data_IF_389705095795
#
_entry.id   IF_389705095795
#
_cell.length_a   1.000
_cell.length_b   1.000
_cell.length_c   1.000
_cell.angle_alpha   90.00
_cell.angle_beta   90.00
_cell.angle_gamma   90.00
#
_symmetry.space_group_name_H-M   'P 1'
#
loop_
_entity.id
_entity.type
_entity.pdbx_description
1 polymer ?
#
# COMPACT_ATOMS: atom_id res chain seq x y z
N UNK A 1 -12.10 10.44 3.18
CA UNK A 1 -13.33 10.49 3.11
C UNK A 1 -14.02 9.98 4.44
N UNK A 2 -13.50 8.95 5.08
CA UNK A 2 -14.60 8.00 6.13
C UNK A 2 -14.09 9.36 7.33
N UNK A 3 -13.97 9.83 7.53
CA UNK A 3 -13.90 10.63 8.82
C UNK A 3 -15.33 11.74 8.06
N UNK A 4 -15.12 12.40 6.70
CA UNK A 4 -15.83 13.14 6.82
C UNK A 4 -17.45 12.62 6.46
N UNK A 5 -17.94 11.40 5.73
CA UNK A 5 -18.73 10.95 5.84
C UNK A 5 -19.57 10.26 7.08
N UNK A 6 -18.47 10.12 8.41
CA UNK A 6 -18.71 10.20 9.85
C UNK A 6 -19.85 11.19 9.99
N UNK A 7 -18.80 12.46 10.25
CA UNK A 7 -18.88 13.61 10.09
C UNK A 7 -20.06 14.44 9.55
N UNK A 8 -20.25 14.30 8.33
CA UNK A 8 -21.58 14.16 7.69
C UNK A 8 -23.19 13.64 8.34
N UNK A 9 -22.64 12.18 8.47
CA UNK A 9 -24.03 11.25 9.05
C UNK A 9 -24.12 11.84 10.32
N UNK A 10 -23.58 12.65 11.10
CA UNK A 10 -23.85 13.14 12.49
C UNK A 10 -24.13 14.47 12.34
N UNK A 11 -24.41 15.13 10.93
CA UNK A 11 -25.16 16.32 11.04
C UNK A 11 -24.34 17.12 10.96
N UNK A 12 -23.40 18.06 10.83
CA UNK A 12 -21.88 18.30 10.75
C UNK A 12 -21.59 18.57 9.27
N UNK A 13 -21.49 20.08 8.94
CA UNK A 13 -21.26 20.23 7.24
C UNK A 13 -19.54 19.89 7.78
N UNK A 14 -18.74 19.87 6.29
CA UNK A 14 -17.58 18.97 6.55
C UNK A 14 -16.80 19.80 5.16
N UNK A 15 -16.09 20.18 5.07
CA UNK A 15 -15.12 20.52 3.53
C UNK A 15 -14.14 19.45 3.63
N UNK A 16 -13.59 18.90 2.66
CA UNK A 16 -12.65 18.48 2.11
C UNK A 16 -11.89 18.67 1.29
N UNK A 17 -10.59 19.30 1.55
CA UNK A 17 -9.73 19.84 0.62
C UNK A 17 -8.61 19.19 0.49
N UNK A 18 -8.22 18.83 -1.06
CA UNK A 18 -7.18 17.50 -1.44
C UNK A 18 -6.60 18.71 -2.71
N UNK A 19 -5.00 18.31 -2.38
CA UNK A 19 -4.67 19.35 -3.18
C UNK A 19 -4.24 18.53 -4.88
N UNK A 20 -4.68 17.48 -5.18
CA UNK A 20 -4.61 16.47 -6.09
C UNK A 20 -5.89 17.45 -6.93
N UNK A 21 -5.86 16.68 -8.29
CA UNK A 21 -7.39 16.69 -9.00
C UNK A 21 -8.19 16.00 -9.18
N UNK A 22 -8.03 15.15 -7.51
CA UNK A 22 -8.98 13.47 -7.49
C UNK A 22 -8.95 13.45 -6.73
N UNK A 23 -10.26 12.95 -5.82
CA UNK A 23 -9.92 12.46 -4.69
C UNK A 23 -9.56 10.61 -4.22
N UNK A 24 -8.77 10.37 -3.23
CA UNK A 24 -8.52 8.88 -2.69
C UNK A 24 -7.22 9.11 -2.48
N UNK A 25 -6.50 9.69 -2.39
CA UNK A 25 -4.99 9.85 -2.39
C UNK A 25 -4.23 8.65 -3.10
N UNK A 26 -4.00 7.89 -2.55
CA UNK A 26 -3.51 6.90 -3.82
C UNK A 26 -3.97 6.30 -4.62
N UNK A 27 -5.54 5.79 -3.64
CA UNK A 27 -6.14 4.77 -3.79
C UNK A 27 -7.23 5.38 -4.96
N UNK A 28 -6.97 5.62 -6.16
CA UNK A 28 -7.11 6.38 -7.26
C UNK A 28 -6.97 5.36 -8.74
N UNK A 29 -8.53 4.84 -8.95
CA UNK A 29 -8.44 4.22 -10.31
C UNK A 29 -9.29 4.47 -11.37
N UNK A 30 -8.70 5.10 -13.05
CA UNK A 30 -9.78 5.17 -13.92
C UNK A 30 -9.44 4.38 -15.09
N UNK A 31 -10.16 4.74 -16.03
CA UNK A 31 -10.28 4.04 -17.29
C UNK A 31 -9.08 4.49 -17.95
N UNK A 32 -8.06 3.58 -18.67
CA UNK A 32 -6.58 4.33 -19.63
C UNK A 32 -7.61 4.43 -20.83
N UNK A 33 -7.39 5.95 -21.82
CA UNK A 33 -7.80 6.75 -22.66
C UNK A 33 -7.92 5.87 -23.91
N UNK A 34 -7.50 5.03 -24.10
CA UNK A 34 -6.85 4.61 -25.65
C UNK A 34 -7.58 3.03 -25.20
N UNK A 35 -7.88 2.69 -24.43
CA UNK A 35 -8.31 1.12 -23.84
C UNK A 35 -9.52 0.65 -23.50
N UNK A 36 -9.90 1.98 -22.25
CA UNK A 36 -10.57 1.55 -21.79
C UNK A 36 -10.76 0.68 -20.34
N UNK A 37 -9.26 -0.01 -20.64
CA UNK A 37 -8.89 -0.62 -19.50
C UNK A 37 -8.40 0.00 -17.86
N UNK A 38 -9.26 -0.13 -17.11
CA UNK A 38 -8.92 0.11 -15.28
C UNK A 38 -7.37 0.09 -15.29
N UNK A 39 -7.00 1.37 -14.84
CA UNK A 39 -5.91 1.31 -13.95
C UNK A 39 -5.93 1.75 -13.12
N UNK A 40 -4.92 1.84 -11.80
CA UNK A 40 -4.75 2.25 -10.31
C UNK A 40 -3.53 3.22 -10.90
N UNK A 41 -3.73 4.30 -10.77
CA UNK A 41 -2.27 5.65 -11.38
C UNK A 41 -1.44 5.30 -10.26
N UNK A 42 -1.68 5.13 -8.99
CA UNK A 42 -0.35 5.00 -8.19
C UNK A 42 -0.09 3.95 -7.68
N UNK A 43 -0.06 2.60 -8.84
CA UNK A 43 0.24 1.12 -8.12
C UNK A 43 -1.15 0.33 -7.97
N UNK A 44 -0.86 -1.06 -7.82
CA UNK A 44 -2.09 -1.56 -7.73
C UNK A 44 -2.83 -1.84 -6.27
N UNK A 45 -3.81 -1.54 -6.03
CA UNK A 45 -4.43 -1.19 -4.59
C UNK A 45 -5.31 -2.10 -4.58
N UNK A 46 -5.48 -3.19 -3.53
CA UNK A 46 -6.25 -4.55 -3.44
C UNK A 46 -6.90 -4.48 -1.74
N UNK A 47 -8.75 -4.05 -2.03
CA UNK A 47 -8.81 -4.40 -0.84
C UNK A 47 -9.32 -5.89 -0.43
N UNK A 48 -9.05 -6.07 0.85
CA UNK A 48 -8.64 -7.28 1.71
C UNK A 48 -8.97 -6.41 3.33
N UNK A 49 -9.84 -7.53 4.13
CA UNK A 49 -10.08 -7.50 5.59
C UNK A 49 -10.42 -8.79 6.16
N UNK A 50 -10.26 -8.79 7.76
CA UNK A 50 -10.36 -9.77 8.34
C UNK A 50 -11.88 -9.20 9.38
N UNK A 51 -11.45 -7.67 9.66
CA UNK A 51 -12.62 -6.38 9.82
C UNK A 51 -13.80 -6.59 9.89
N UNK A 52 -15.07 -6.98 10.83
CA UNK A 52 -16.11 -7.23 9.95
C UNK A 52 -16.98 -5.45 9.67
N UNK A 53 -16.61 -4.65 10.95
CA UNK A 53 -16.94 -3.75 10.36
C UNK A 53 -16.65 -3.05 9.98
N UNK A 54 -15.27 -2.80 9.41
CA UNK A 54 -14.21 -2.19 8.02
C UNK A 54 -15.46 -3.12 6.71
N UNK A 55 -15.54 -4.07 7.31
CA UNK A 55 -16.26 -4.43 5.36
C UNK A 55 -17.82 -4.19 5.39
N UNK A 56 -18.16 -4.13 6.43
CA UNK A 56 -20.10 -3.62 6.56
C UNK A 56 -20.02 -2.26 6.36
N UNK A 57 -18.82 -1.50 6.77
CA UNK A 57 -19.18 -0.13 6.86
C UNK A 57 -18.99 0.04 5.31
N UNK A 58 -17.34 -0.40 4.14
CA UNK A 58 -17.35 -0.07 3.11
C UNK A 58 -18.74 -0.67 1.51
N UNK A 59 -18.82 -2.02 2.32
CA UNK A 59 -20.32 -2.38 2.28
C UNK A 59 -21.55 -1.49 1.03
N UNK A 60 -21.39 -0.42 1.99
CA UNK A 60 -22.85 0.55 2.07
C UNK A 60 -22.53 1.40 1.13
N UNK A 61 -21.48 1.76 0.07
CA UNK A 61 -20.59 2.49 -1.38
C UNK A 61 -20.55 1.76 -1.99
N UNK A 62 -20.06 0.57 -2.33
CA UNK A 62 -19.65 -0.06 -3.48
C UNK A 62 -19.83 -1.84 -3.07
N UNK A 63 -20.21 -2.79 -4.05
CA UNK A 63 -20.20 -4.04 -3.92
C UNK A 63 -18.20 -4.27 -4.05
N UNK A 64 -18.28 -5.66 -3.86
CA UNK A 64 -16.74 -6.03 -4.21
C UNK A 64 -16.44 -7.03 -5.43
N UNK A 65 -15.85 -7.27 -6.04
CA UNK A 65 -15.90 -8.54 -7.01
C UNK A 65 -15.36 -9.58 -6.25
N UNK A 66 -15.41 -10.68 -6.70
CA UNK A 66 -14.68 -12.35 -6.01
C UNK A 66 -13.49 -12.30 -6.81
N UNK A 67 -12.40 -11.12 -6.71
CA UNK A 67 -11.33 -11.46 -6.99
C UNK A 67 -10.37 -11.49 -6.15
N UNK A 68 -9.50 -12.11 -6.28
CA UNK A 68 -8.56 -13.16 -5.32
C UNK A 68 -7.34 -12.86 -5.81
N UNK A 69 -6.18 -12.52 -4.49
CA UNK A 69 -5.14 -11.91 -5.33
C UNK A 69 -4.22 -13.06 -5.63
N UNK A 70 -3.35 -12.96 -6.53
CA UNK A 70 -2.41 -14.33 -6.81
C UNK A 70 -0.98 -13.46 -6.92
N UNK A 71 0.17 -13.61 -6.57
CA UNK A 71 1.13 -12.78 -6.93
C UNK A 71 2.58 -14.03 -7.52
N UNK A 72 2.90 -13.66 -8.74
CA UNK A 72 4.26 -14.75 -8.99
C UNK A 72 5.54 -14.11 -9.00
N UNK A 73 6.67 -14.98 -8.92
CA UNK A 73 7.83 -13.92 -9.06
C UNK A 73 8.52 -14.96 -10.24
N UNK A 74 9.41 -14.28 -11.20
CA UNK A 74 10.37 -14.57 -12.12
C UNK A 74 11.91 -14.60 -11.14
N UNK A 75 12.53 -15.73 -11.46
CA UNK A 75 13.68 -15.78 -10.89
C UNK A 75 14.85 -16.42 -11.79
N UNK A 76 15.76 -16.02 -12.49
CA UNK A 76 17.00 -17.03 -13.67
C UNK A 76 15.55 -17.20 -14.58
N UNK A 77 15.21 -16.83 -15.17
CA UNK A 77 13.84 -16.64 -16.59
C UNK A 77 12.72 -18.10 -16.20
N UNK A 78 12.44 -18.31 -14.98
CA UNK A 78 11.78 -19.28 -13.90
C UNK A 78 10.51 -18.55 -13.36
N UNK A 79 9.04 -18.68 -13.53
CA UNK A 79 7.99 -18.34 -13.20
C UNK A 79 7.86 -19.01 -12.01
N UNK A 80 7.51 -18.62 -10.45
CA UNK A 80 7.31 -19.09 -9.25
C UNK A 80 5.85 -18.95 -8.70
N UNK A 81 5.46 -18.82 -8.10
CA UNK A 81 3.93 -18.72 -7.10
C UNK A 81 4.89 -18.44 -5.78
N UNK A 82 3.82 -17.07 -5.52
CA UNK A 82 4.28 -16.44 -4.24
C UNK A 82 2.66 -16.56 -3.73
N UNK A 83 2.42 -16.18 -2.01
CA UNK A 83 3.90 -16.55 -1.36
C UNK A 83 4.41 -17.90 -1.28
N UNK A 84 5.50 -18.09 -0.61
CA UNK A 84 6.14 -19.50 -0.59
C UNK A 84 5.46 -20.64 -0.58
N UNK A 85 4.85 -21.13 -1.11
CA UNK A 85 4.35 -22.03 -1.01
C UNK A 85 4.69 -23.65 -1.30
N UNK A 86 3.89 -24.74 -0.73
CA UNK A 86 4.56 -26.68 -0.93
C UNK A 86 4.85 -26.56 -2.86
N UNK A 87 4.03 -25.58 -3.51
CA UNK A 87 4.44 -25.40 -4.96
C UNK A 87 5.44 -25.03 -5.38
N UNK A 88 5.83 -24.16 -4.55
CA UNK A 88 6.70 -22.87 -4.69
C UNK A 88 8.32 -23.57 -4.80
N UNK A 89 8.14 -24.40 -3.27
CA UNK A 89 9.07 -25.80 -2.80
C UNK A 89 9.23 -26.15 -3.81
N UNK A 90 8.47 -26.95 -4.62
CA UNK A 90 8.48 -28.61 -4.95
C UNK A 90 8.74 -28.03 -6.31
N UNK A 91 8.57 -26.71 -7.04
CA UNK A 91 9.05 -26.34 -8.20
C UNK A 91 10.65 -26.18 -8.51
N UNK A 92 10.66 -25.22 -6.95
CA UNK A 92 12.08 -24.67 -7.19
C UNK A 92 13.29 -25.66 -6.82
N UNK A 93 13.18 -26.33 -5.96
CA UNK A 93 13.85 -27.45 -5.83
C UNK A 93 13.44 -29.13 -6.38
N UNK A 94 13.08 -29.16 -7.72
CA UNK A 94 12.22 -29.65 -8.60
C UNK A 94 12.22 -31.09 -8.45
N UNK A 95 11.64 -31.08 -7.00
CA UNK A 95 11.23 -32.47 -6.04
C UNK A 95 9.68 -31.99 -6.07
N UNK A 96 8.94 -33.87 -5.37
CA UNK A 96 7.78 -33.89 -5.31
C UNK A 96 7.86 -34.22 -3.76
N UNK A 97 7.98 -33.06 -2.74
CA UNK A 97 8.23 -33.11 -1.56
C UNK A 97 6.74 -33.25 -0.80
N UNK A 98 6.26 -33.87 0.17
CA UNK A 98 5.26 -33.89 1.13
C UNK A 98 5.20 -32.97 1.85
N UNK A 99 3.97 -31.91 2.63
CA UNK A 99 4.03 -31.38 3.68
C UNK A 99 5.03 -31.25 4.66
N UNK A 100 5.32 -32.72 5.17
CA UNK A 100 6.09 -32.95 6.50
C UNK A 100 7.89 -33.06 5.70
N UNK A 101 8.14 -33.26 4.63
CA UNK A 101 9.25 -33.36 3.92
C UNK A 101 9.89 -31.43 3.62
N UNK A 102 9.21 -31.23 3.21
CA UNK A 102 9.15 -29.45 2.83
C UNK A 102 9.32 -28.81 4.61
N UNK A 103 8.76 -29.08 4.98
CA UNK A 103 8.99 -28.52 6.42
C UNK A 103 10.17 -28.83 7.06
N UNK A 104 10.99 -30.04 6.86
CA UNK A 104 12.49 -30.63 7.26
C UNK A 104 13.30 -30.36 6.47
N UNK A 105 12.94 -30.19 5.51
CA UNK A 105 14.37 -29.40 4.45
C UNK A 105 14.08 -28.13 4.52
N UNK A 106 13.20 -26.98 5.16
CA UNK A 106 12.92 -25.58 5.02
C UNK A 106 13.98 -25.35 6.40
N UNK A 107 13.38 -26.41 7.50
CA UNK A 107 14.37 -26.35 8.95
C UNK A 107 15.54 -27.06 9.18
N UNK A 108 16.46 -28.03 8.06
CA UNK A 108 17.56 -27.32 8.15
C UNK A 108 18.31 -26.64 7.52
N UNK A 109 17.64 -26.31 6.05
CA UNK A 109 18.42 -24.75 5.81
C UNK A 109 18.55 -23.82 6.41
N UNK A 110 17.64 -23.22 7.36
CA UNK A 110 17.17 -22.19 8.40
C UNK A 110 18.24 -22.07 9.29
N UNK A 111 18.65 -23.52 10.02
CA UNK A 111 19.25 -23.26 11.45
C UNK A 111 20.80 -22.92 10.87
N UNK A 112 21.23 -22.18 9.91
CA UNK A 112 22.26 -21.65 9.40
C UNK A 112 21.83 -20.44 10.54
N UNK A 113 20.96 -19.87 10.51
CA UNK A 113 21.12 -18.38 11.19
C UNK A 113 19.40 -18.84 12.10
N UNK A 114 19.51 -17.62 13.71
CA UNK A 114 18.94 -17.63 14.57
C UNK A 114 18.15 -17.03 14.26
N UNK A 115 16.40 -16.78 13.45
CA UNK A 115 15.96 -15.28 12.81
C UNK A 115 15.29 -14.69 14.56
N UNK A 116 15.17 -15.31 15.70
CA UNK A 116 14.91 -14.34 16.85
C UNK A 116 16.37 -13.55 17.45
N UNK A 117 17.57 -13.88 17.38
CA UNK A 117 18.74 -13.16 17.33
C UNK A 117 19.57 -12.32 16.28
N UNK A 118 18.77 -12.61 15.18
CA UNK A 118 19.16 -11.86 13.55
C UNK A 118 19.58 -10.12 13.92
N UNK A 119 20.69 -10.20 13.60
CA UNK A 119 21.26 -8.85 13.60
C UNK A 119 20.61 -7.57 12.38
N UNK A 120 20.26 -8.66 11.32
CA UNK A 120 20.16 -7.83 9.63
C UNK A 120 18.99 -8.41 9.04
N UNK A 121 18.37 -7.88 8.31
CA UNK A 121 17.63 -8.82 7.42
C UNK A 121 17.73 -9.91 6.76
N UNK A 122 19.19 -9.74 6.25
CA UNK A 122 19.91 -11.26 5.78
C UNK A 122 19.38 -12.16 6.49
N UNK A 123 20.04 -12.45 8.19
CA UNK A 123 20.23 -13.10 9.00
C UNK A 123 19.10 -13.87 9.03
N UNK A 124 18.10 -12.65 9.23
CA UNK A 124 16.21 -13.02 9.90
C UNK A 124 15.57 -13.83 8.81
N UNK A 125 16.40 -13.34 7.08
CA UNK A 125 15.34 -14.38 6.40
C UNK A 125 15.89 -15.83 6.20
N UNK A 126 17.12 -16.11 6.16
CA UNK A 126 17.69 -17.21 6.12
C UNK A 126 17.12 -17.89 7.37
N UNK A 127 17.47 -17.47 8.40
CA UNK A 127 16.76 -18.30 9.33
C UNK A 127 15.36 -18.73 9.42
N UNK A 128 13.99 -18.11 8.56
CA UNK A 128 12.51 -18.22 8.29
C UNK A 128 12.72 -19.23 7.45
N UNK A 129 13.17 -18.74 5.69
CA UNK A 129 13.01 -19.82 5.04
C UNK A 129 14.17 -20.78 4.64
N UNK A 130 15.28 -20.67 4.83
CA UNK A 130 16.42 -21.10 4.44
C UNK A 130 17.30 -20.05 3.28
N UNK A 131 18.84 -20.51 3.14
CA UNK A 131 19.28 -19.62 2.53
C UNK A 131 18.83 -19.76 0.76
N UNK A 132 18.70 -20.32 0.15
CA UNK A 132 18.19 -20.98 -1.09
C UNK A 132 17.21 -19.57 -1.54
N UNK A 133 16.36 -19.97 -0.41
CA UNK A 133 14.87 -19.43 -0.90
C UNK A 133 15.21 -17.97 -1.07
N UNK A 134 15.80 -17.96 -0.30
CA UNK A 134 16.25 -16.08 0.20
C UNK A 134 17.10 -15.73 -0.40
N UNK A 135 18.02 -15.99 -0.98
CA UNK A 135 18.55 -15.78 -2.41
C UNK A 135 17.84 -15.51 -3.56
N UNK A 136 16.90 -16.89 -3.80
CA UNK A 136 16.37 -16.85 -5.34
C UNK A 136 15.08 -15.21 -5.07
N UNK A 137 14.17 -15.21 -3.97
CA UNK A 137 13.14 -14.42 -3.99
C UNK A 137 12.63 -13.40 -3.28
N UNK A 138 14.27 -13.44 -2.28
CA UNK A 138 14.09 -11.90 -1.11
C UNK A 138 15.34 -10.96 -1.32
N UNK A 139 16.50 -11.55 -1.58
CA UNK A 139 17.75 -10.91 -1.31
C UNK A 139 17.71 -9.38 -2.25
N UNK A 140 17.88 -9.95 -3.20
CA UNK A 140 17.87 -9.17 -4.50
C UNK A 140 16.68 -8.27 -4.87
N UNK A 141 15.49 -8.29 -4.48
CA UNK A 141 13.71 -7.94 -4.74
C UNK A 141 14.25 -6.98 -3.66
N UNK A 142 14.46 -7.34 -2.36
CA UNK A 142 14.01 -6.51 -0.94
C UNK A 142 15.64 -5.51 -1.37
N UNK A 143 17.12 -5.64 -1.86
CA UNK A 143 17.63 -5.22 -2.55
C UNK A 143 17.03 -3.63 -3.31
N UNK A 144 16.62 -4.04 -4.48
CA UNK A 144 16.06 -2.91 -5.17
C UNK A 144 14.73 -2.21 -4.51
N UNK A 145 14.03 -3.34 -3.97
CA UNK A 145 13.07 -2.30 -3.35
C UNK A 145 13.30 -1.26 -2.22
N UNK A 146 14.81 -1.81 -1.54
CA UNK A 146 15.01 -0.53 -0.43
C UNK A 146 16.36 0.30 -1.20
N UNK A 147 16.91 -0.03 -2.21
CA UNK A 147 18.06 0.57 -2.12
C UNK A 147 19.55 0.42 -1.54
N UNK A 148 19.06 -0.54 -0.66
CA UNK A 148 19.73 -0.94 0.30
C UNK A 148 20.16 -2.22 0.37
N UNK A 149 21.86 -2.78 0.76
CA UNK A 149 21.95 -4.05 1.14
C UNK A 149 21.24 -4.64 2.60
N UNK A 150 20.61 -6.03 1.83
CA UNK A 150 19.80 -6.55 3.00
C UNK A 150 20.31 -6.43 4.63
N UNK A 151 21.82 -6.73 4.53
CA UNK A 151 22.73 -7.13 5.42
C UNK A 151 23.10 -5.48 6.04
N UNK A 152 22.63 -4.04 5.63
CA UNK A 152 22.57 -3.14 6.01
C UNK A 152 21.46 -2.65 7.09
N UNK A 153 19.94 -3.39 6.18
CA UNK A 153 18.56 -3.39 6.97
C UNK A 153 18.24 -4.09 7.87
N UNK A 154 17.92 -3.13 9.27
CA UNK A 154 17.40 -4.07 10.30
C UNK A 154 16.94 -5.20 9.97
N UNK A 155 16.26 -5.80 11.02
CA UNK A 155 15.80 -7.22 10.81
C UNK A 155 14.44 -7.45 11.37
N UNK A 156 13.38 -6.28 11.71
CA UNK A 156 12.27 -6.05 11.87
C UNK A 156 11.42 -5.49 10.27
N UNK A 157 12.68 -5.04 9.27
CA UNK A 157 11.94 -4.65 8.16
C UNK A 157 10.96 -6.52 7.16
N UNK A 158 11.96 -7.16 7.97
CA UNK A 158 11.55 -8.74 7.76
C UNK A 158 10.61 -9.09 9.03
N UNK A 159 9.35 -8.58 8.98
CA UNK A 159 8.63 -9.36 10.45
C UNK A 159 8.14 -10.72 10.68
N UNK A 160 7.86 -11.31 9.18
CA UNK A 160 7.65 -12.37 8.74
C UNK A 160 7.71 -13.32 7.32
N UNK A 161 7.81 -14.02 6.85
CA UNK A 161 8.00 -14.43 5.82
C UNK A 161 7.04 -15.79 5.87
N UNK A 162 5.77 -15.65 5.31
CA UNK A 162 4.75 -16.82 5.67
C UNK A 162 5.43 -17.67 5.02
N UNK A 163 5.78 -19.23 4.98
CA UNK A 163 5.85 -20.51 4.34
C UNK A 163 4.31 -20.85 4.32
N UNK A 164 3.88 -21.60 3.15
CA UNK A 164 2.52 -22.01 3.60
C UNK A 164 2.84 -23.89 3.01
N UNK A 165 2.87 -24.76 3.42
CA UNK A 165 3.22 -26.23 3.48
C UNK A 165 2.11 -26.60 2.59
N UNK A 166 1.01 -25.71 2.35
CA UNK A 166 0.18 -26.44 1.00
C UNK A 166 0.22 -25.58 -0.08
N UNK A 167 -0.61 -26.16 -1.02
CA UNK A 167 -0.34 -25.60 -2.66
C UNK A 167 -1.59 -24.32 -2.46
N UNK A 168 -2.06 -23.48 -1.32
CA UNK A 168 -2.57 -22.66 -1.71
C UNK A 168 -1.99 -21.08 -1.82
N UNK A 169 -1.73 -20.41 -3.18
CA UNK A 169 -1.40 -19.40 -3.49
C UNK A 169 -2.04 -17.91 -3.21
N UNK A 170 -2.97 -18.10 -2.65
CA UNK A 170 -3.55 -16.65 -2.38
C UNK A 170 -2.48 -15.79 -1.30
N UNK A 171 -2.31 -14.09 -2.46
CA UNK A 171 -1.49 -13.52 -1.10
C UNK A 171 -2.09 -13.09 -0.10
N UNK A 172 -3.35 -13.16 0.63
CA UNK A 172 -4.15 -12.92 1.57
C UNK A 172 -4.84 -14.00 2.13
N UNK A 173 -4.79 -13.52 3.61
CA UNK A 173 -5.46 -14.87 4.18
C UNK A 173 -6.59 -13.96 5.00
N UNK A 174 -7.18 -13.28 4.57
CA UNK A 174 -8.24 -12.22 5.40
C UNK A 174 -9.47 -12.80 4.76
N UNK A 175 -10.50 -12.99 5.78
CA UNK A 175 -11.83 -13.29 5.48
C UNK A 175 -12.73 -12.70 3.91
N UNK A 176 -12.03 -11.33 3.73
CA UNK A 176 -12.65 -11.16 2.64
C UNK A 176 -11.66 -10.30 1.87
N UNK A 177 -11.78 -10.17 0.57
CA UNK A 177 -11.04 -9.57 -0.47
C UNK A 177 -11.40 -9.59 -1.66
N UNK A 178 -11.13 -8.48 -2.39
CA UNK A 178 -12.28 -8.18 -3.52
C UNK A 178 -11.61 -6.56 -4.30
N UNK A 179 -12.05 -6.18 -5.65
CA UNK A 179 -12.11 -5.02 -5.81
C UNK A 179 -13.13 -3.81 -5.79
N UNK A 180 -13.11 -2.98 -5.62
CA UNK A 180 -14.53 -2.32 -6.13
C UNK A 180 -15.05 -2.04 -7.83
N UNK A 181 -16.56 -2.77 -7.36
CA UNK A 181 -16.83 -2.91 -9.03
C UNK A 181 -17.17 -2.03 -9.59
N UNK A 182 -17.00 -1.28 -9.36
CA UNK A 182 -16.72 0.52 -10.23
C UNK A 182 -15.54 1.10 -10.39
N UNK A 183 -14.69 0.64 -9.24
CA UNK A 183 -13.44 0.88 -9.44
C UNK A 183 -13.11 1.86 -8.14
N UNK A 184 -12.40 2.67 -7.91
CA UNK A 184 -11.87 2.96 -6.39
C UNK A 184 -12.84 4.56 -6.53
N UNK A 185 -12.40 5.21 -7.63
CA UNK A 185 -12.68 6.63 -7.97
C UNK A 185 -14.53 6.72 -7.68
N UNK A 186 -14.95 6.20 -8.24
CA UNK A 186 -16.61 5.82 -8.20
C UNK A 186 -17.03 5.34 -6.48
N UNK A 187 -16.25 4.41 -5.61
CA UNK A 187 -16.14 4.51 -4.30
C UNK A 187 -16.11 5.50 -3.71
N UNK A 188 -14.82 6.62 -3.87
CA UNK A 188 -15.13 7.60 -2.95
C UNK A 188 -15.67 8.41 -3.35
N UNK A 189 -16.14 9.12 -4.45
CA UNK A 189 -17.10 9.61 -5.11
C UNK A 189 -18.42 9.53 -3.79
N UNK A 190 -18.95 8.14 -4.06
CA UNK A 190 -20.43 8.07 -3.39
C UNK A 190 -20.06 8.24 -2.08
N UNK A 191 -18.68 7.75 -1.15
CA UNK A 191 -18.74 8.49 0.12
C UNK A 191 -18.84 9.82 0.28
N UNK A 192 -18.05 10.94 -0.98
CA UNK A 192 -18.70 12.56 -0.86
C UNK A 192 -19.73 12.46 -1.34
N UNK A 193 -21.02 11.98 -2.06
CA UNK A 193 -22.20 12.42 -2.23
C UNK A 193 -22.99 12.33 -1.42
N UNK A 194 -22.52 13.49 -0.24
CA UNK A 194 -24.00 13.49 0.66
C UNK A 194 -23.88 15.30 1.06
N UNK A 195 -25.15 15.94 0.89
CA UNK A 195 -25.55 17.39 1.11
C UNK A 195 -24.38 17.96 2.08
N UNK A 196 -23.95 17.78 3.42
CA UNK A 196 -23.00 18.23 3.95
C UNK A 196 -21.77 17.76 3.75
N UNK A 197 -21.45 17.68 2.70
CA UNK A 197 -19.62 17.04 2.15
C UNK A 197 -19.77 18.40 1.10
N UNK A 198 -18.29 19.23 1.21
CA UNK A 198 -18.21 20.04 -0.02
C UNK A 198 -16.77 19.42 0.00
N UNK A 199 -16.56 18.82 -0.95
CA UNK A 199 -15.37 18.93 -1.66
C UNK A 199 -14.16 20.08 -2.61
N UNK A 200 -13.12 19.92 -2.06
CA UNK A 200 -12.22 21.13 -3.00
C UNK A 200 -11.17 21.09 -3.30
N UNK A 201 -11.21 19.90 -4.67
CA UNK A 201 -10.01 19.67 -5.67
C UNK A 201 -8.94 20.98 -5.41
N UNK A 202 -7.99 20.11 -6.03
CA UNK A 202 -6.43 21.73 -6.58
C UNK A 202 -6.46 22.54 -5.29
N UNK A 203 -6.84 22.17 -4.25
CA UNK A 203 -6.66 23.02 -3.14
C UNK A 203 -5.45 22.72 -1.97
N UNK A 204 -4.25 23.09 -1.71
CA UNK A 204 -2.97 22.96 -1.18
C UNK A 204 -3.26 23.94 0.05
N UNK A 205 -3.55 22.98 1.38
CA UNK A 205 -3.55 23.27 2.83
C UNK A 205 -2.69 24.07 3.25
N UNK A 206 -1.90 24.80 3.05
CA UNK A 206 -0.04 25.49 2.89
C UNK A 206 -0.33 26.34 1.72
N UNK A 207 -0.94 26.60 0.62
CA UNK A 207 -1.04 28.02 -0.14
C UNK A 207 -1.80 28.83 0.58
N UNK A 208 -0.91 30.06 1.05
CA UNK A 208 -1.67 31.24 2.12
C UNK A 208 -2.13 32.03 0.98
N UNK A 209 -2.12 32.01 -0.62
CA UNK A 209 -2.74 32.30 -1.33
C UNK A 209 -4.24 32.11 -1.75
N UNK A 210 -4.68 30.81 -1.22
CA UNK A 210 -6.14 29.86 -1.04
C UNK A 210 -6.28 30.49 0.07
N UNK A 211 -7.83 30.47 0.06
CA UNK A 211 -9.32 30.96 0.93
C UNK A 211 -8.96 29.72 2.32
N UNK A 212 -8.67 28.37 1.38
CA UNK A 212 -8.95 27.52 2.75
C UNK A 212 -7.60 26.98 2.88
N UNK A 213 -6.50 28.07 3.38
CA UNK A 213 -5.43 27.27 3.79
C UNK A 213 -4.89 27.13 5.40
N UNK A 214 -4.27 26.39 6.10
CA UNK A 214 -3.92 26.55 7.40
C UNK A 214 -3.94 27.52 8.30
N UNK A 215 -3.26 28.68 7.84
CA UNK A 215 -3.68 29.93 8.87
C UNK A 215 -4.60 30.51 9.09
N UNK A 216 -5.60 30.04 8.15
CA UNK A 216 -7.13 30.83 8.10
C UNK A 216 -8.24 29.92 8.56
N UNK A 217 -7.63 28.55 8.96
CA UNK A 217 -8.50 27.71 9.12
C UNK A 217 -7.96 27.03 10.72
N UNK A 218 -6.88 26.69 11.17
CA UNK A 218 -6.63 26.13 12.01
C UNK A 218 -6.78 27.46 13.36
N UNK A 219 -7.91 27.09 14.83
CA UNK A 219 -8.06 27.76 15.47
C UNK A 219 -9.64 28.17 15.34
N UNK A 220 -9.21 28.23 14.02
CA UNK A 220 -11.12 28.45 13.38
C UNK A 220 -11.95 26.99 13.99
N UNK A 221 -11.52 26.49 13.44
CA UNK A 221 -12.60 25.09 12.78
C UNK A 221 -11.63 23.45 13.82
N UNK A 222 -12.05 22.91 13.74
CA UNK A 222 -11.77 21.32 13.75
C UNK A 222 -11.11 20.73 12.73
N UNK A 223 -9.91 20.42 12.75
CA UNK A 223 -8.92 20.13 11.56
C UNK A 223 -8.50 18.73 11.80
N UNK A 224 -9.37 17.96 10.53
CA UNK A 224 -8.59 16.35 10.57
C UNK A 224 -7.36 16.10 9.43
N UNK A 225 -6.13 16.22 9.86
CA UNK A 225 -5.14 16.12 9.25
C UNK A 225 -4.74 15.24 8.58
N UNK A 226 -4.35 14.36 7.04
CA UNK A 226 -4.03 13.32 6.81
C UNK A 226 -2.87 13.34 5.74
N UNK A 227 -2.29 14.49 5.69
CA UNK A 227 -0.99 15.00 5.02
C UNK A 227 0.14 14.38 6.00
N UNK A 228 1.49 14.69 5.27
CA UNK A 228 2.45 14.42 5.91
C UNK A 228 2.85 14.95 7.53
N UNK A 229 2.69 14.68 8.50
CA UNK A 229 3.05 14.97 9.74
C UNK A 229 3.80 15.97 10.11
N UNK A 230 5.33 15.87 9.25
CA UNK A 230 6.46 16.65 9.44
C UNK A 230 5.98 17.69 8.29
N UNK A 231 5.62 18.25 7.34
CA UNK A 231 4.96 19.33 6.55
C UNK A 231 3.81 20.00 7.47
N UNK A 232 3.03 19.55 7.97
CA UNK A 232 1.83 20.13 9.25
C UNK A 232 2.97 21.35 9.60
N UNK A 233 4.68 20.78 10.30
CA UNK A 233 4.92 21.71 11.36
C UNK A 233 6.18 22.23 10.56
N UNK A 234 6.14 22.16 8.99
CA UNK A 234 6.97 23.14 8.49
C UNK A 234 8.49 22.43 8.46
N UNK A 235 8.27 20.79 8.84
CA UNK A 235 9.51 20.64 8.73
C UNK A 235 10.84 20.72 10.28
N UNK A 236 10.00 21.11 11.28
CA UNK A 236 10.98 22.11 12.16
C UNK A 236 11.45 20.85 12.93
N UNK A 237 11.38 19.78 12.79
CA UNK A 237 11.93 19.05 13.86
C UNK A 237 12.84 17.69 12.85
N UNK A 238 12.57 18.26 10.99
CA UNK A 238 13.61 17.69 10.28
C UNK A 238 12.37 16.62 9.63
N UNK A 239 12.97 16.67 8.01
CA UNK A 239 11.98 15.69 7.39
C UNK A 239 11.97 14.10 7.82
N UNK A 240 10.91 13.46 7.51
CA UNK A 240 10.55 12.03 8.06
C UNK A 240 11.21 11.45 6.59
N UNK A 241 11.80 10.31 6.68
CA UNK A 241 12.35 9.59 5.58
C UNK A 241 11.09 8.89 5.42
N UNK A 242 11.21 8.87 3.83
CA UNK A 242 9.90 8.14 3.10
C UNK A 242 10.61 7.30 1.66
N UNK A 243 9.63 6.32 1.43
CA UNK A 243 10.20 5.58 0.22
C UNK A 243 8.91 6.12 -0.83
N UNK A 244 9.36 5.81 -2.26
CA UNK A 244 8.32 6.62 -3.03
C UNK A 244 8.51 5.79 -4.26
N UNK A 245 7.47 5.77 -5.04
CA UNK A 245 7.44 4.76 -6.46
C UNK A 245 7.68 6.03 -7.79
N UNK A 246 7.67 5.19 -8.17
CA UNK A 246 8.19 5.84 -9.75
C UNK A 246 7.01 5.01 -11.06
N UNK A 247 6.38 5.36 -11.81
CA UNK A 247 5.55 4.26 -12.60
C UNK A 247 5.92 4.74 -13.81
N UNK A 248 6.06 3.61 -14.69
CA UNK A 248 5.58 3.24 -16.08
C UNK A 248 4.80 2.82 -16.73
N UNK A 249 3.64 3.28 -17.04
CA UNK A 249 2.63 2.91 -17.67
C UNK A 249 3.17 3.14 -19.37
N UNK A 250 2.46 1.42 -20.01
CA UNK A 250 2.19 1.16 -21.47
C UNK A 250 1.16 0.56 -21.67
N UNK A 251 0.28 0.72 -22.90
CA UNK A 251 -0.10 -0.04 -23.68
C UNK A 251 0.42 -0.76 -24.78
N UNK A 252 0.24 -1.82 -25.36
CA UNK A 252 0.72 -3.02 -25.91
C UNK A 252 -0.24 -3.64 -26.70
N UNK A 253 0.27 -3.58 -28.09
CA UNK A 253 -0.78 -3.59 -29.07
C UNK A 253 -0.96 -5.74 -28.95
N UNK A 254 -1.28 -6.43 -27.68
CA UNK A 254 -1.03 -7.91 -27.62
C UNK A 254 -2.10 -8.27 -26.91
N UNK A 255 -3.16 -9.29 -27.03
CA UNK A 255 -4.04 -9.79 -26.11
C UNK A 255 -3.38 -10.10 -24.99
N UNK A 256 -2.33 -10.21 -24.34
CA UNK A 256 -2.19 -10.66 -23.03
C UNK A 256 -0.37 -10.65 -22.91
N UNK A 257 0.08 -9.82 -21.94
CA UNK A 257 1.72 -9.44 -21.64
C UNK A 257 1.90 -10.97 -20.95
N UNK A 258 1.56 -10.72 -19.96
CA UNK A 258 2.15 -12.35 -18.59
C UNK A 258 1.32 -13.13 -18.19
N UNK A 259 -0.48 -12.66 -18.39
CA UNK A 259 -0.97 -13.58 -17.70
C UNK A 259 -1.21 -13.83 -16.32
N UNK A 260 -0.85 -12.69 -15.51
CA UNK A 260 -1.66 -12.49 -14.19
C UNK A 260 -1.47 -10.91 -14.19
N UNK A 261 -2.29 -10.48 -12.74
CA UNK A 261 -2.34 -9.28 -13.12
C UNK A 261 -0.93 -8.60 -12.02
N UNK A 262 -0.28 -9.83 -11.60
CA UNK A 262 0.81 -8.99 -10.69
C UNK A 262 2.30 -10.02 -10.97
N UNK A 263 3.46 -9.32 -11.41
CA UNK A 263 4.47 -10.15 -11.65
C UNK A 263 5.82 -9.41 -10.89
N UNK A 264 5.89 -9.93 -10.19
CA UNK A 264 7.60 -9.67 -9.25
C UNK A 264 8.57 -10.02 -10.01
N UNK A 265 9.82 -8.96 -9.82
CA UNK A 265 11.09 -9.69 -10.51
C UNK A 265 12.04 -9.50 -9.78
N UNK A 266 12.16 -10.99 -9.33
CA UNK A 266 13.59 -11.07 -7.65
C UNK A 266 14.56 -10.64 -8.67
N UNK A 267 15.05 -11.03 -9.40
CA UNK A 267 16.80 -10.95 -10.18
C UNK A 267 16.78 -9.42 -9.96
N UNK A 268 18.48 -8.75 -9.58
CA UNK A 268 18.83 -7.56 -9.93
C UNK A 268 19.27 -6.73 -10.45
N UNK A 269 19.55 -7.77 -11.97
CA UNK A 269 19.28 -7.21 -13.41
C UNK A 269 18.08 -6.81 -13.96
N UNK A 270 16.80 -6.97 -13.40
CA UNK A 270 15.93 -6.58 -13.38
C UNK A 270 15.72 -5.14 -12.99
N UNK A 271 15.49 -4.34 -13.58
CA UNK A 271 15.71 -2.68 -12.61
C UNK A 271 14.17 -2.56 -12.03
N UNK A 272 13.18 -2.85 -12.57
CA UNK A 272 11.65 -2.73 -11.74
C UNK A 272 11.61 -3.60 -10.90
N UNK A 273 10.62 -3.23 -9.64
CA UNK A 273 10.29 -4.81 -8.44
C UNK A 273 9.00 -5.35 -8.88
N UNK A 274 8.27 -4.75 -10.09
CA UNK A 274 6.94 -5.73 -10.27
C UNK A 274 6.50 -5.11 -11.59
N UNK A 275 5.62 -6.27 -12.49
CA UNK A 275 4.86 -5.24 -13.86
C UNK A 275 3.26 -5.87 -12.94
N UNK A 276 2.45 -4.51 -13.41
CA UNK A 276 0.92 -4.83 -12.84
C UNK A 276 0.38 -4.96 -14.45
N UNK A 277 -0.55 -5.94 -14.86
CA UNK A 277 -1.26 -6.07 -16.21
C UNK A 277 -2.27 -5.80 -15.62
N UNK A 278 -3.29 -4.83 -16.24
CA UNK A 278 -4.81 -4.16 -15.63
C UNK A 278 -5.72 -5.06 -15.74
N UNK A 279 -5.65 -5.28 -17.13
CA UNK A 279 -7.11 -6.40 -17.50
C UNK A 279 -7.30 -7.28 -16.69
N UNK A 280 -6.01 -7.82 -15.75
CA UNK A 280 -6.47 -8.92 -15.26
C UNK A 280 -7.20 -9.16 -14.09
N UNK A 281 -7.66 -7.39 -13.61
CA UNK A 281 -7.76 -7.05 -12.02
C UNK A 281 -9.02 -7.38 -12.20
N UNK A 282 -9.80 -6.96 -13.43
CA UNK A 282 -11.22 -7.09 -13.84
C UNK A 282 -11.52 -8.07 -14.83
N UNK A 283 -10.99 -9.76 -14.63
CA UNK A 283 -11.46 -10.69 -15.18
C UNK A 283 -12.99 -10.52 -15.77
N UNK A 284 -14.20 -10.20 -15.16
CA UNK A 284 -15.50 -10.02 -15.38
C UNK A 284 -16.06 -9.08 -16.40
N UNK A 285 -14.90 -7.95 -17.09
CA UNK A 285 -15.13 -7.06 -17.49
C UNK A 285 -14.19 -7.27 -18.87
N UNK A 286 -13.89 -8.32 -19.46
CA UNK A 286 -13.20 -8.94 -20.21
C UNK A 286 -13.62 -9.29 -21.97
N UNK A 287 -14.87 -9.05 -21.80
CA UNK A 287 -15.68 -8.90 -22.54
C UNK A 287 -15.57 -7.00 -23.43
N UNK A 288 -15.71 -6.12 -22.29
CA UNK A 288 -14.93 -4.67 -22.34
C UNK A 288 -14.06 -4.54 -22.88
N UNK A 289 -13.15 -5.12 -22.87
CA UNK A 289 -11.87 -4.59 -22.78
C UNK A 289 -11.24 -5.11 -24.33
N UNK A 290 -10.23 -4.09 -24.86
CA UNK A 290 -9.82 -4.41 -26.60
C UNK A 290 -9.55 -6.49 -25.98
N UNK A 291 -9.17 -7.05 -27.07
CA UNK A 291 -9.14 -8.26 -27.05
C UNK A 291 -7.37 -8.55 -27.59
N UNK A 292 -6.73 -7.35 -28.69
CA UNK A 292 -5.51 -7.49 -28.70
C UNK A 292 -4.47 -6.36 -27.83
N UNK A 293 -5.19 -5.88 -27.18
CA UNK A 293 -4.33 -4.61 -26.31
C UNK A 293 -4.75 -4.73 -24.73
N UNK A 294 -3.21 -4.61 -24.28
CA UNK A 294 -3.33 -4.65 -22.96
C UNK A 294 -2.70 -3.43 -22.35
N UNK A 295 -2.85 -2.91 -20.79
CA UNK A 295 -2.27 -1.93 -20.10
C UNK A 295 -1.40 -2.66 -19.30
N UNK A 296 0.26 -2.18 -19.25
CA UNK A 296 1.07 -2.68 -17.95
C UNK A 296 1.37 -1.55 -17.51
N UNK A 297 2.09 -1.71 -16.04
CA UNK A 297 2.57 -0.89 -15.70
C UNK A 297 3.98 -0.99 -14.89
N UNK A 298 5.18 -0.47 -15.06
CA UNK A 298 6.27 -1.08 -13.91
C UNK A 298 6.60 -0.32 -13.32
N UNK A 299 6.83 -0.74 -12.13
CA UNK A 299 7.37 -0.18 -10.71
C UNK A 299 8.60 -0.14 -10.29
N UNK A 300 8.76 0.90 -9.65
CA UNK A 300 10.26 1.52 -9.08
C UNK A 300 10.20 1.81 -7.98
N UNK A 301 11.36 1.40 -7.34
CA UNK A 301 11.04 1.84 -5.69
C UNK A 301 12.20 2.70 -5.80
N UNK A 302 11.91 3.91 -5.17
CA UNK A 302 13.09 4.56 -4.28
C UNK A 302 13.19 5.18 -2.92
N UNK A 303 13.90 5.70 -2.71
CA UNK A 303 14.03 6.73 -1.52
C UNK A 303 13.41 8.03 -2.08
N UNK A 304 12.30 8.51 -1.40
CA UNK A 304 11.63 9.69 -1.57
C UNK A 304 13.01 10.94 -1.08
N UNK A 305 12.77 12.15 -1.86
CA UNK A 305 13.13 13.30 -1.70
C UNK A 305 11.96 14.10 -0.43
N UNK A 306 12.97 14.40 0.79
CA UNK A 306 12.08 14.80 1.57
C UNK A 306 12.38 16.21 2.22
N UNK A 307 11.28 17.58 2.42
CA UNK A 307 11.41 18.45 3.00
C UNK A 307 10.66 19.35 2.59
N UNK A 308 10.99 20.76 2.25
CA UNK A 308 10.39 21.93 1.86
C UNK A 308 10.27 21.95 0.47
N UNK A 309 11.14 21.85 -0.04
CA UNK A 309 11.29 21.70 -1.98
C UNK A 309 10.94 20.63 -2.47
N UNK A 310 10.81 19.24 -1.77
CA UNK A 310 10.48 18.08 -2.17
C UNK A 310 9.14 18.02 -2.66
N UNK A 311 8.99 17.12 -4.26
CA UNK A 311 7.92 16.96 -5.15
C UNK A 311 7.36 15.89 -4.74
N UNK A 312 8.19 14.93 -4.14
CA UNK A 312 7.95 13.37 -4.08
C UNK A 312 6.72 12.78 -3.52
N UNK A 313 6.02 11.93 -4.08
CA UNK A 313 4.74 11.47 -3.24
C UNK A 313 5.28 10.62 -2.02
N UNK A 314 4.78 10.64 -0.67
CA UNK A 314 5.98 9.90 0.44
C UNK A 314 4.05 8.46 0.20
N UNK A 315 5.18 7.37 0.02
CA UNK A 315 4.42 5.64 -0.01
C UNK A 315 4.44 5.41 1.87
N UNK A 316 5.57 5.18 1.70
CA UNK A 316 6.18 4.18 2.61
C UNK A 316 7.11 4.76 4.15
N UNK A 317 6.69 4.70 5.16
CA UNK A 317 7.66 5.01 5.88
C UNK A 317 9.19 4.43 6.19
N UNK A 318 10.16 5.19 6.11
CA UNK A 318 11.29 4.26 6.19
C UNK A 318 11.65 3.92 7.86
N UNK A 319 11.03 4.58 8.82
CA UNK A 319 10.83 4.43 10.57
C UNK A 319 12.33 3.70 11.11
N UNK A 320 13.15 5.03 10.11
CA UNK A 320 14.66 4.65 10.86
C UNK A 320 14.84 5.00 12.55
N UNK A 321 15.78 5.01 13.45
CA UNK A 321 16.10 5.25 14.68
C UNK A 321 15.99 7.04 14.44
N UNK A 322 16.46 7.48 13.87
CA UNK A 322 16.49 9.47 13.37
C UNK A 322 14.70 9.28 13.46
N UNK A 323 14.71 8.74 12.16
CA UNK A 323 12.83 9.33 12.20
C UNK A 323 11.68 8.85 13.29
N UNK A 324 11.79 7.69 14.23
CA UNK A 324 11.34 7.60 15.59
C UNK A 324 11.54 8.85 16.29
N UNK A 325 12.79 9.14 16.74
CA UNK A 325 13.16 10.53 17.36
C UNK A 325 12.15 11.35 16.96
N UNK A 326 12.54 12.05 16.07
CA UNK A 326 11.46 12.95 15.14
C UNK A 326 10.36 12.96 15.26
N UNK A 327 9.85 11.62 15.10
CA UNK A 327 8.14 11.38 15.11
C UNK A 327 8.08 11.78 16.42
N UNK A 328 8.49 11.05 17.71
CA UNK A 328 8.67 11.57 19.13
C UNK A 328 8.11 13.18 19.13
N UNK A 329 8.94 13.77 18.65
CA UNK A 329 8.73 15.71 18.51
C UNK A 329 7.92 15.69 18.30
N UNK A 330 7.41 15.65 16.86
CA UNK A 330 6.32 15.90 16.17
C UNK A 330 5.13 15.51 16.83
N UNK A 331 4.37 14.14 17.38
CA UNK A 331 3.76 14.22 18.64
C UNK A 331 3.69 14.84 19.85
N UNK A 332 5.01 15.37 20.01
CA UNK A 332 4.54 16.32 21.20
C UNK A 332 3.91 17.49 21.27
N UNK A 333 4.56 18.08 20.11
CA UNK A 333 3.67 19.38 19.16
C UNK A 333 2.49 19.12 18.54
N UNK A 334 2.11 17.69 18.39
CA UNK A 334 0.47 17.66 17.60
C UNK A 334 -0.13 17.91 19.51
N UNK A 335 0.47 17.56 20.44
CA UNK A 335 -0.50 17.59 21.44
C UNK A 335 -1.02 18.84 22.01
N UNK A 336 -0.07 20.13 21.71
CA UNK A 336 -0.74 21.32 21.55
C UNK A 336 -1.37 21.68 20.38
N UNK A 337 -1.82 21.25 19.88
CA UNK A 337 -2.78 21.57 18.69
C UNK A 337 -3.94 20.64 18.81
N UNK A 338 -5.36 21.03 20.22
CA UNK A 338 -6.20 20.83 20.47
C UNK A 338 -7.44 20.53 19.30
N UNK A 339 -7.29 21.23 18.33
CA UNK A 339 -8.42 21.18 17.52
C UNK A 339 -7.84 20.42 16.17
N UNK A 340 -7.07 20.13 15.93
CA UNK A 340 -6.40 19.43 14.76
C UNK A 340 -5.41 17.77 15.23
N UNK A 341 -6.14 16.85 14.45
CA UNK A 341 -6.30 15.33 14.63
C UNK A 341 -5.91 15.10 13.89
N UNK A 342 -4.44 13.87 13.91
CA UNK A 342 -3.78 13.74 12.61
C UNK A 342 -4.09 12.17 12.48
N UNK A 343 -4.42 12.04 11.33
CA UNK A 343 -4.71 10.55 11.05
C UNK A 343 -4.23 10.10 9.44
N UNK A 344 -4.23 9.02 9.01
CA UNK A 344 -4.09 8.39 7.83
C UNK A 344 -2.02 7.54 7.76
N UNK A 345 -2.05 7.25 6.92
CA UNK A 345 -1.00 6.60 6.94
C UNK A 345 0.32 7.84 6.96
N UNK A 346 0.03 8.88 6.46
CA UNK A 346 1.03 10.63 6.14
C UNK A 346 0.80 10.78 7.25
N UNK A 347 0.04 11.30 8.11
CA UNK A 347 -0.46 12.02 9.28
C UNK A 347 0.13 11.26 10.54
N UNK A 348 0.09 9.87 11.02
CA UNK A 348 0.45 9.01 12.02
C UNK A 348 1.99 8.83 11.69
N UNK A 349 2.28 8.71 10.50
CA UNK A 349 3.71 8.10 9.64
C UNK A 349 3.74 6.40 10.13
N UNK A 350 2.74 6.24 9.98
CA UNK A 350 2.62 4.64 9.82
C UNK A 350 2.14 3.89 8.51
N UNK A 351 2.90 2.46 8.91
CA UNK A 351 2.04 1.84 7.59
C UNK A 351 0.71 1.09 7.95
N UNK A 352 0.04 1.21 7.22
CA UNK A 352 -1.40 1.49 6.95
C UNK A 352 -2.10 0.92 5.77
N UNK A 353 -2.74 -0.55 5.35
CA UNK A 353 -3.30 -1.12 4.44
C UNK A 353 -4.56 -0.15 4.93
N UNK A 354 -5.47 0.18 3.47
CA UNK A 354 -6.84 0.34 3.33
C UNK A 354 -7.68 0.13 4.35
N UNK A 355 -7.85 -1.08 4.36
CA UNK A 355 -8.57 -1.40 5.42
C UNK A 355 -8.12 -1.17 7.40
N UNK A 356 -6.84 -0.90 7.41
CA UNK A 356 -6.32 -0.12 8.88
C UNK A 356 -6.82 1.14 8.57
N UNK A 357 -6.53 1.71 7.82
CA UNK A 357 -6.83 3.25 7.92
C UNK A 357 -8.54 3.53 8.12
N UNK A 358 -9.16 2.83 7.23
CA UNK A 358 -10.83 2.82 7.43
C UNK A 358 -11.03 2.67 9.14
N UNK A 359 -10.23 1.82 9.41
CA UNK A 359 -11.00 0.85 10.81
C UNK A 359 -10.28 1.83 11.80
N UNK A 360 -9.02 2.67 11.72
CA UNK A 360 -8.06 3.79 12.38
C UNK A 360 -9.20 4.82 12.11
N UNK A 361 -9.82 5.29 11.44
CA UNK A 361 -11.03 6.45 10.88
C UNK A 361 -12.31 6.75 11.61
N UNK A 362 -12.87 5.01 11.50
CA UNK A 362 -14.27 4.47 12.22
C UNK A 362 -14.16 5.22 13.74
N UNK A 363 -12.61 4.27 14.42
CA UNK A 363 -12.52 4.57 15.95
C UNK A 363 -12.42 6.41 15.88
N UNK A 364 -11.29 6.58 15.17
CA UNK A 364 -11.44 8.35 15.47
C UNK A 364 -12.56 8.86 15.40
N UNK A 365 -13.46 8.84 14.28
CA UNK A 365 -15.28 9.19 14.47
C UNK A 365 -15.84 8.97 14.91
N UNK A 366 -15.68 8.18 16.08
CA UNK A 366 -16.50 7.97 17.51
C UNK A 366 -16.30 8.39 18.62
N UNK A 367 -14.77 8.83 18.87
CA UNK A 367 -14.32 9.62 19.61
C UNK A 367 -14.46 10.91 19.55
N UNK A 368 -14.56 11.77 18.00
CA UNK A 368 -14.87 13.05 17.84
C UNK A 368 -16.42 13.37 17.70
N UNK A 369 -17.14 12.51 17.27
CA UNK A 369 -18.81 12.69 17.14
C UNK A 369 -19.86 12.05 18.22
N UNK A 370 -19.31 10.67 19.19
CA UNK A 370 -19.82 10.58 19.60
C UNK A 370 -20.09 10.79 21.26
N UNK A 371 -19.30 12.30 21.82
CA UNK A 371 -19.46 13.04 22.61
C UNK A 371 -20.97 13.58 22.35
N UNK A 372 -21.76 13.07 23.56
CA UNK A 372 -23.05 13.75 24.45
C UNK A 372 -22.94 13.49 25.42
#
# INVERSE_FOLDING_TARGET
>A
MTIAERAAQSGRTVTVIERRDHLGGNAYSEPEPETGIEVHRYGAHLFHTSNAQVWQYVNRFTAFTDYVHRVYTTHRGVVYPLPISLGTINQFFAAAHSPARARELIARQAAESDPQHARNLEERGIGLIGRPLYEAFIRDYTAKQWQTDPRELPAEVISRLPVRYTYDNRYFTDTWEGLPVDGYTAWLERMADHPNIEVRLETDFFDHTQPLNKDAVVGQLPVVYTGPVDRYFGYAEGALGWRTLDFEQQVLDVADFQGTPVMNYADLEVPYTRIHEFKHFHPERADRYPANRTVIMREYSRFAETGPQATDEPYYPVNTPTDRARLLAYRKRAADEPEVHFGGRLGTYQYLDMHMAIASALTMSGNLFTQK
#
